data_IF_760683207990
#
_entry.id   IF_760683207990
#
_cell.length_a   1.000
_cell.length_b   1.000
_cell.length_c   1.000
_cell.angle_alpha   90.00
_cell.angle_beta   90.00
_cell.angle_gamma   90.00
#
_symmetry.space_group_name_H-M   'P 1'
#
loop_
_entity.id
_entity.type
_entity.pdbx_description
1 polymer ?
#
# COMPACT_ATOMS: atom_id res chain seq x y z
N UNK A 1 12.32 1.73 -13.95
CA UNK A 1 10.97 1.56 -14.79
C UNK A 1 10.22 3.32 -14.66
N UNK A 2 9.43 3.41 -15.89
CA UNK A 2 8.82 4.64 -16.14
C UNK A 2 7.65 4.93 -15.27
N UNK A 3 6.64 3.79 -15.00
CA UNK A 3 5.79 3.81 -13.96
C UNK A 3 6.11 4.06 -12.41
N UNK A 4 7.27 3.61 -11.90
CA UNK A 4 8.01 3.83 -10.55
C UNK A 4 8.62 5.51 -10.78
N UNK A 5 9.22 6.11 -11.90
CA UNK A 5 9.38 7.45 -11.73
C UNK A 5 7.82 8.36 -11.67
N UNK A 6 6.80 8.09 -12.17
CA UNK A 6 5.68 8.55 -11.80
C UNK A 6 5.14 8.48 -10.93
N UNK A 7 5.73 6.94 -10.00
CA UNK A 7 4.99 7.05 -8.43
C UNK A 7 5.46 7.96 -7.76
N UNK A 8 7.05 8.25 -7.94
CA UNK A 8 7.54 8.54 -7.04
C UNK A 8 7.51 10.65 -7.18
N UNK A 9 6.88 10.78 -8.53
CA UNK A 9 6.52 12.03 -8.97
C UNK A 9 5.56 12.70 -8.12
N UNK A 10 4.30 12.01 -8.44
CA UNK A 10 2.84 11.86 -7.78
C UNK A 10 3.20 11.79 -6.08
N UNK A 11 4.16 11.22 -5.49
CA UNK A 11 4.18 10.66 -3.82
C UNK A 11 4.88 12.31 -3.69
N UNK A 12 5.85 12.74 -4.48
CA UNK A 12 6.29 14.18 -4.00
C UNK A 12 5.62 15.12 -3.35
N UNK A 13 6.27 15.91 -2.13
CA UNK A 13 5.72 16.78 -1.87
C UNK A 13 5.61 18.34 -2.47
N UNK A 14 4.31 18.83 -1.93
CA UNK A 14 3.56 18.22 -1.45
C UNK A 14 2.32 17.44 -1.79
N UNK A 15 1.84 16.17 -2.02
CA UNK A 15 0.88 15.18 -2.41
C UNK A 15 -0.17 15.80 -2.89
N UNK A 16 -0.83 15.79 -3.96
CA UNK A 16 -1.95 15.93 -4.04
C UNK A 16 -2.94 14.90 -3.93
N UNK A 17 -4.00 15.00 -2.79
CA UNK A 17 -4.73 14.01 -2.23
C UNK A 17 -5.16 13.16 -3.39
N UNK A 18 -6.16 13.48 -4.98
CA UNK A 18 -6.54 13.19 -5.77
C UNK A 18 -5.17 12.08 -6.67
N UNK A 19 -4.17 12.77 -6.46
CA UNK A 19 -2.98 11.94 -7.14
C UNK A 19 -3.27 11.06 -6.55
N UNK A 20 -2.96 10.67 -5.15
CA UNK A 20 -2.13 9.63 -4.34
C UNK A 20 -3.25 8.84 -4.21
N UNK A 21 -4.78 9.29 -4.48
CA UNK A 21 -5.90 8.29 -4.69
C UNK A 21 -5.74 7.26 -5.80
N UNK A 22 -5.66 7.93 -6.96
CA UNK A 22 -5.48 7.20 -8.29
C UNK A 22 -4.93 6.69 -8.07
N UNK A 23 -3.27 6.71 -7.87
CA UNK A 23 -2.53 5.94 -8.11
C UNK A 23 -2.21 4.77 -6.97
N UNK A 24 -3.05 4.54 -5.85
CA UNK A 24 -3.08 3.94 -5.18
C UNK A 24 -3.75 2.71 -5.52
N UNK A 25 -5.27 3.40 -6.11
CA UNK A 25 -6.35 2.69 -6.54
C UNK A 25 -5.86 2.02 -8.56
N UNK A 26 -4.80 2.55 -8.79
CA UNK A 26 -3.95 2.11 -10.13
C UNK A 26 -3.65 0.75 -9.72
N UNK A 27 -2.18 0.74 -8.56
CA UNK A 27 -1.72 -0.23 -8.24
C UNK A 27 -2.19 -1.18 -7.88
N UNK A 28 -3.37 -1.04 -6.40
CA UNK A 28 -4.40 -2.28 -6.26
C UNK A 28 -4.95 -3.13 -7.16
N UNK A 29 -5.49 -2.63 -7.95
CA UNK A 29 -6.28 -2.79 -9.38
C UNK A 29 -4.82 -4.31 -10.32
N UNK A 30 -4.00 -3.54 -9.89
CA UNK A 30 -2.55 -4.61 -10.83
C UNK A 30 -2.92 -5.87 -9.92
N UNK A 31 -3.08 -6.30 -8.38
CA UNK A 31 -3.45 -7.74 -8.21
C UNK A 31 -3.99 -8.20 -8.84
N UNK A 32 -5.16 -7.58 -9.31
CA UNK A 32 -6.20 -8.63 -9.91
C UNK A 32 -5.51 -9.55 -11.02
N UNK A 33 -4.27 -9.02 -11.59
CA UNK A 33 -3.96 -9.86 -12.84
C UNK A 33 -2.53 -10.01 -12.53
N UNK A 34 -2.10 -11.52 -12.72
CA UNK A 34 -0.85 -12.36 -11.96
C UNK A 34 0.29 -11.80 -12.91
N UNK A 35 0.03 -11.69 -14.07
CA UNK A 35 0.94 -11.09 -14.94
C UNK A 35 1.93 -9.97 -14.31
N UNK A 36 1.18 -9.15 -13.21
CA UNK A 36 1.76 -8.27 -12.62
C UNK A 36 2.43 -7.95 -11.15
N UNK A 37 2.50 -9.52 -11.29
CA UNK A 37 2.50 -10.03 -9.17
C UNK A 37 4.53 -9.90 -9.22
N UNK A 38 5.28 -10.42 -10.31
CA UNK A 38 6.47 -10.41 -10.16
C UNK A 38 7.23 -8.82 -11.06
N UNK A 39 6.00 -8.06 -11.08
CA UNK A 39 6.34 -6.70 -11.22
C UNK A 39 6.82 -5.82 -9.67
N UNK A 40 5.26 -6.24 -9.33
CA UNK A 40 4.86 -5.69 -7.61
C UNK A 40 5.82 -5.97 -6.87
N UNK A 41 6.51 -7.05 -6.69
CA UNK A 41 7.24 -8.02 -5.83
C UNK A 41 9.03 -7.46 -6.02
N UNK A 42 8.99 -6.81 -7.80
CA UNK A 42 10.23 -6.20 -8.00
C UNK A 42 10.36 -4.91 -7.44
N UNK A 43 9.68 -4.00 -7.67
CA UNK A 43 8.97 -2.46 -6.97
C UNK A 43 8.13 -2.37 -5.24
N UNK A 44 8.07 -3.25 -4.83
CA UNK A 44 7.29 -3.51 -3.45
C UNK A 44 7.60 -2.41 -2.28
N UNK A 45 9.32 -2.47 -2.12
CA UNK A 45 10.28 -1.66 -1.38
C UNK A 45 9.68 -0.16 -1.93
N UNK A 46 10.19 0.24 -2.79
CA UNK A 46 9.48 1.35 -4.02
C UNK A 46 8.34 1.76 -3.95
N UNK A 47 7.25 1.00 -3.82
CA UNK A 47 6.25 1.35 -3.85
C UNK A 47 5.17 1.78 -2.32
N UNK A 48 5.74 1.27 -0.99
CA UNK A 48 5.34 1.16 0.00
C UNK A 48 6.09 2.18 0.42
N UNK A 49 7.10 2.88 0.26
CA UNK A 49 8.34 3.86 0.57
C UNK A 49 7.28 5.09 0.34
N UNK A 50 7.15 4.99 -0.97
CA UNK A 50 6.81 6.34 -1.81
C UNK A 50 5.00 6.92 -1.15
N UNK A 51 4.71 5.97 -0.78
CA UNK A 51 2.83 6.05 -0.40
C UNK A 51 2.98 5.68 1.06
N UNK A 52 4.24 5.84 1.78
CA UNK A 52 4.27 5.61 3.42
C UNK A 52 3.29 6.52 4.26
N UNK A 53 3.61 7.66 3.58
CA UNK A 53 2.80 8.95 4.70
C UNK A 53 1.22 8.94 4.55
N UNK A 54 1.07 7.87 3.55
CA UNK A 54 -0.56 8.06 3.25
C UNK A 54 -1.12 7.11 4.77
N UNK A 55 -0.74 6.89 5.24
CA UNK A 55 -1.63 6.27 6.43
C UNK A 55 -2.16 7.47 7.57
N UNK A 56 -0.96 8.46 7.76
CA UNK A 56 -1.62 9.86 8.06
C UNK A 56 -2.58 10.83 7.40
N UNK A 57 -3.16 10.85 6.32
CA UNK A 57 -3.68 11.21 5.61
C UNK A 57 -5.21 11.62 6.04
N UNK A 58 -5.45 12.91 5.75
CA UNK A 58 -6.67 13.62 6.18
C UNK A 58 -7.91 12.85 5.40
N UNK A 59 -7.56 12.39 3.93
CA UNK A 59 -8.30 11.72 3.33
C UNK A 59 -8.57 10.47 3.23
N UNK A 60 -9.65 9.99 3.95
CA UNK A 60 -10.38 8.77 4.50
C UNK A 60 -10.32 7.53 2.97
N UNK A 61 -10.15 8.46 2.12
CA UNK A 61 -10.70 7.73 0.55
C UNK A 61 -8.74 6.92 0.01
N UNK A 62 -8.02 7.81 0.61
CA UNK A 62 -6.16 7.64 0.16
C UNK A 62 -6.15 6.44 1.44
N UNK A 63 -6.15 6.47 2.79
CA UNK A 63 -6.30 5.95 3.78
C UNK A 63 -6.57 3.97 3.64
N UNK A 64 -8.08 4.36 3.03
CA UNK A 64 -8.75 3.11 2.57
C UNK A 64 -7.77 2.44 1.39
N UNK A 65 -7.40 3.05 0.27
CA UNK A 65 -6.94 2.37 -0.96
C UNK A 65 -5.13 1.85 -0.42
N UNK A 66 -4.73 2.75 0.56
CA UNK A 66 -3.62 2.56 1.17
C UNK A 66 -3.35 1.37 1.71
N UNK A 67 -4.94 1.27 2.74
CA UNK A 67 -4.31 -0.13 3.36
C UNK A 67 -5.33 -1.57 2.60
N UNK A 68 -6.07 -0.68 1.11
CA UNK A 68 -6.17 -1.89 0.33
C UNK A 68 -4.76 -2.68 -0.27
N UNK A 69 -4.04 -1.93 -0.58
CA UNK A 69 -2.63 -1.94 -1.00
C UNK A 69 -1.90 -2.21 -0.15
N UNK A 70 -1.76 -2.83 1.25
CA UNK A 70 -1.02 -3.51 2.06
C UNK A 70 -1.49 -5.21 2.38
N UNK A 71 -3.16 -4.90 2.74
CA UNK A 71 -3.83 -6.32 2.45
C UNK A 71 -3.38 -7.19 1.45
N UNK A 72 -3.49 -6.53 -0.47
CA UNK A 72 -3.02 -7.16 -1.68
C UNK A 72 -1.62 -7.62 -1.07
N UNK A 73 -0.81 -6.68 -1.30
CA UNK A 73 0.45 -7.22 -0.81
C UNK A 73 0.89 -8.16 0.29
N UNK A 74 -0.42 -8.43 1.04
CA UNK A 74 0.23 -9.12 2.40
C UNK A 74 -0.43 -10.98 1.58
N UNK A 75 -1.32 -10.74 1.06
CA UNK A 75 -1.78 -11.91 0.25
C UNK A 75 -0.76 -12.60 -0.63
N UNK A 76 -0.16 -11.78 -1.77
CA UNK A 76 0.93 -11.87 -2.45
C UNK A 76 2.00 -12.44 -2.29
N UNK A 77 2.84 -11.83 -0.64
CA UNK A 77 4.04 -12.22 0.01
C UNK A 77 3.89 -13.42 0.43
N UNK A 78 2.62 -14.30 1.13
CA UNK A 78 2.47 -14.94 1.74
C UNK A 78 2.68 -16.41 0.48
N UNK A 79 1.82 -15.94 -0.46
CA UNK A 79 2.51 -16.86 -1.81
C UNK A 79 3.43 -16.92 -1.90
N UNK A 80 4.29 -16.07 -2.56
CA UNK A 80 5.59 -15.88 -2.49
C UNK A 80 6.64 -16.43 -1.18
N UNK A 81 6.39 -16.51 -0.06
CA UNK A 81 6.90 -16.91 0.97
C UNK A 81 7.91 -15.74 0.87
N UNK A 82 7.70 -14.21 0.93
CA UNK A 82 9.16 -13.23 0.75
C UNK A 82 8.93 -12.74 2.47
N UNK A 83 9.62 -13.22 3.45
CA UNK A 83 9.79 -12.87 4.58
C UNK A 83 9.76 -11.16 4.75
N UNK A 84 10.75 -10.67 4.27
CA UNK A 84 11.69 -9.40 4.05
C UNK A 84 9.92 -8.58 3.43
N UNK A 85 9.40 -9.15 3.22
CA UNK A 85 8.18 -8.32 2.97
C UNK A 85 7.36 -8.16 3.52
N UNK A 86 7.02 -9.48 3.82
CA UNK A 86 5.72 -9.72 4.67
C UNK A 86 6.48 -8.42 5.87
N UNK A 87 7.50 -8.42 6.41
CA UNK A 87 8.32 -7.85 8.04
C UNK A 87 7.66 -6.02 7.29
N UNK A 88 7.80 -5.89 6.16
CA UNK A 88 7.59 -4.24 5.99
C UNK A 88 6.61 -3.72 5.61
N UNK A 89 5.29 -4.97 5.15
CA UNK A 89 3.96 -4.63 4.90
C UNK A 89 3.71 -4.42 6.41
N UNK A 90 3.81 -5.75 7.46
CA UNK A 90 3.65 -5.69 8.54
C UNK A 90 3.83 -4.46 9.34
N UNK A 91 5.14 -3.89 9.38
CA UNK A 91 4.64 -2.45 9.82
C UNK A 91 3.97 -1.50 9.31
N UNK A 92 4.33 -1.40 8.29
CA UNK A 92 3.35 -0.15 7.40
C UNK A 92 1.55 -0.24 8.10
N UNK A 93 1.34 -1.81 7.79
CA UNK A 93 -0.16 -2.28 8.54
C UNK A 93 -0.30 -2.08 9.85
N UNK A 94 0.74 -2.07 10.43
CA UNK A 94 0.74 -1.78 12.24
C UNK A 94 0.19 0.31 12.42
N UNK A 95 1.23 1.13 11.57
CA UNK A 95 1.21 2.25 11.93
C UNK A 95 -0.53 2.64 11.34
N UNK A 96 -0.88 1.70 9.84
CA UNK A 96 -2.33 2.29 9.56
C UNK A 96 -3.22 1.78 10.66
N UNK A 97 -3.07 0.64 11.35
CA UNK A 97 -3.74 0.32 12.47
C UNK A 97 -3.75 1.24 14.15
N UNK A 98 -2.84 2.41 14.26
CA UNK A 98 -2.40 2.95 15.22
C UNK A 98 -3.84 3.81 15.41
N UNK A 99 -4.18 4.68 16.12
CA UNK A 99 -4.89 5.70 16.79
C UNK A 99 -4.94 7.31 15.72
N UNK A 100 -4.21 7.19 14.50
CA UNK A 100 -4.22 8.24 13.51
C UNK A 100 -4.82 8.03 11.92
N UNK A 101 -5.51 7.13 12.34
CA UNK A 101 -6.35 6.30 11.54
C UNK A 101 -7.70 7.00 11.25
N UNK A 102 -8.51 7.58 10.48
CA UNK A 102 -9.57 8.10 10.57
C UNK A 102 -10.53 7.17 10.17
N UNK A 103 -10.32 6.72 9.61
CA UNK A 103 -11.75 5.43 9.36
C UNK A 103 -11.50 3.83 9.62
N UNK A 104 -12.55 3.62 9.53
CA UNK A 104 -12.52 2.15 10.61
C UNK A 104 -12.50 1.21 9.62
N UNK A 105 -12.99 1.61 8.39
CA UNK A 105 -12.66 0.08 7.09
C UNK A 105 -11.09 0.10 7.00
N UNK A 106 -10.27 0.92 7.10
CA UNK A 106 -8.83 1.28 6.89
C UNK A 106 -8.40 0.64 8.03
N UNK A 107 -8.98 0.75 9.01
CA UNK A 107 -8.19 0.00 9.95
C UNK A 107 -8.58 -1.24 10.08
N UNK A 108 -9.94 -1.79 9.85
CA UNK A 108 -10.27 -3.28 9.51
C UNK A 108 -9.27 -3.82 8.64
N UNK A 109 -8.87 -3.67 7.29
CA UNK A 109 -8.22 -3.86 6.41
C UNK A 109 -7.00 -3.78 7.19
N UNK A 110 -6.05 -2.98 7.71
CA UNK A 110 -4.89 -2.99 8.30
C UNK A 110 -4.81 -3.88 9.10
N UNK A 111 -5.58 -4.26 9.79
CA UNK A 111 -5.78 -5.50 10.77
C UNK A 111 -5.93 -6.75 9.93
N UNK A 112 -6.78 -7.22 9.32
CA UNK A 112 -6.98 -8.14 8.13
C UNK A 112 -5.23 -8.27 7.54
N UNK A 113 -4.88 -7.55 7.31
CA UNK A 113 -2.80 -7.85 6.28
C UNK A 113 -2.35 -8.50 7.70
N UNK A 114 -2.40 -7.62 8.83
CA UNK A 114 -1.77 -7.84 10.17
C UNK A 114 -1.95 -9.90 10.40
N UNK A 115 -3.40 -10.07 10.56
CA UNK A 115 -3.21 -11.30 10.57
C UNK A 115 -3.01 -12.21 9.73
N UNK A 116 -3.34 -11.94 8.76
CA UNK A 116 -2.88 -12.81 7.46
C UNK A 116 -1.50 -12.93 7.71
N UNK A 117 -0.38 -11.88 7.94
CA UNK A 117 1.06 -12.57 7.79
C UNK A 117 1.33 -13.50 8.66
#
# INVERSE_FOLDING_TARGET
>A
DTIIELIRKVAANPPLPANLLTSLRALTNLFKNTSYNDWLLAHRAEILDAFSSCWSSSNKNVQLSYATLLINYAVLLIEKKDKEGQSQVLSAALAMAGEGTVDSDSKFRALVAIGSL
#
